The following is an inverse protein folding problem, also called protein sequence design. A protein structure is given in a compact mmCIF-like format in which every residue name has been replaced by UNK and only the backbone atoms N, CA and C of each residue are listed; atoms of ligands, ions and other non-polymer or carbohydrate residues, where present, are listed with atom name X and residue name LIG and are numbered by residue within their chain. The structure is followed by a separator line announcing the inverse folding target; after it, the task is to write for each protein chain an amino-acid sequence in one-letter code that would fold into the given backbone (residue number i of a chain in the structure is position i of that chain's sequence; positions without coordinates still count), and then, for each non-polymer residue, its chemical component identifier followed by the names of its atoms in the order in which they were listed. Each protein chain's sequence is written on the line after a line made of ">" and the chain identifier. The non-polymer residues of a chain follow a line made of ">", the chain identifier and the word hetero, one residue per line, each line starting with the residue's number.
data_IF_972645212945
#
_entry.id   IF_972645212945
#
_cell.length_a   1.000
_cell.length_b   1.000
_cell.length_c   1.000
_cell.angle_alpha   90.00
_cell.angle_beta   90.00
_cell.angle_gamma   90.00
#
_symmetry.space_group_name_H-M   'P 1'
#
loop_
_entity.id
_entity.type
_entity.pdbx_description
1 polymer ?
#
# COMPACT_ATOMS: atom_id res chain seq x y z
N UNK A 1 7.08 11.17 22.27
CA UNK A 1 8.55 11.25 22.09
C UNK A 1 8.82 10.77 23.53
N UNK A 2 9.55 9.83 22.90
CA UNK A 2 10.88 8.36 23.87
C UNK A 2 11.31 9.44 24.29
N UNK A 3 12.08 9.28 25.42
CA UNK A 3 13.65 9.95 25.77
C UNK A 3 15.04 9.10 25.48
N UNK A 4 16.01 10.07 25.11
CA UNK A 4 17.09 9.22 24.72
C UNK A 4 17.62 8.38 25.59
N UNK A 5 17.26 8.57 27.11
CA UNK A 5 17.34 7.25 27.95
C UNK A 5 16.96 6.20 27.73
N UNK A 6 15.91 5.91 27.35
CA UNK A 6 14.99 4.88 27.22
C UNK A 6 15.86 3.47 26.40
N UNK A 7 16.39 2.53 27.54
CA UNK A 7 16.48 1.18 26.42
C UNK A 7 15.25 0.58 26.58
N UNK A 8 15.65 -0.16 25.40
CA UNK A 8 14.66 -1.52 24.72
C UNK A 8 15.08 -2.41 24.75
N UNK A 9 15.93 -2.57 26.18
CA UNK A 9 16.73 -3.80 26.92
C UNK A 9 15.27 -4.93 27.26
N UNK A 10 14.69 -5.63 26.60
CA UNK A 10 13.68 -6.69 26.92
C UNK A 10 14.64 -7.85 27.31
N UNK A 11 15.88 -7.55 27.33
CA UNK A 11 16.79 -8.87 27.87
C UNK A 11 17.27 -8.73 28.41
N UNK A 12 18.08 -9.09 30.51
CA UNK A 12 18.66 -8.65 31.12
C UNK A 12 20.47 -9.02 30.81
N UNK A 13 21.08 -8.06 30.07
CA UNK A 13 22.37 -8.30 29.80
C UNK A 13 23.46 -9.82 30.27
N UNK A 14 23.76 -10.60 29.56
CA UNK A 14 23.89 -11.81 29.88
C UNK A 14 23.05 -13.07 29.86
N UNK A 15 21.71 -12.85 30.47
CA UNK A 15 20.97 -13.92 29.94
C UNK A 15 21.02 -15.09 29.03
N UNK A 16 20.66 -16.34 29.20
CA UNK A 16 20.87 -16.90 28.49
C UNK A 16 19.64 -17.17 26.88
N UNK A 17 18.84 -16.28 27.08
CA UNK A 17 18.13 -15.46 25.86
C UNK A 17 18.42 -15.17 25.19
N UNK A 18 19.76 -14.60 25.25
CA UNK A 18 20.75 -14.02 24.36
C UNK A 18 20.91 -14.98 23.23
N UNK A 19 20.33 -14.55 21.78
CA UNK A 19 21.00 -15.62 20.50
C UNK A 19 21.89 -14.99 18.91
N UNK A 20 22.60 -15.27 18.92
CA UNK A 20 23.45 -14.60 17.65
C UNK A 20 22.33 -14.59 16.86
N UNK A 21 22.22 -13.18 16.04
CA UNK A 21 21.42 -12.76 14.83
C UNK A 21 22.40 -12.70 13.44
N UNK A 22 22.85 -13.08 12.35
CA UNK A 22 23.83 -12.99 11.59
C UNK A 22 22.66 -12.15 10.29
N UNK A 23 23.44 -10.96 9.91
CA UNK A 23 22.91 -10.47 8.92
C UNK A 23 23.48 -10.04 8.19
N UNK A 24 23.20 -9.91 6.75
CA UNK A 24 23.90 -9.72 6.07
C UNK A 24 23.68 -7.86 5.23
N UNK A 25 24.69 -6.91 4.87
CA UNK A 25 24.75 -5.88 4.75
C UNK A 25 24.79 -5.56 3.00
N UNK A 26 24.08 -4.90 2.18
CA UNK A 26 23.90 -5.06 0.81
C UNK A 26 23.34 -3.37 0.07
N UNK A 27 24.55 -2.87 -0.91
CA UNK A 27 24.38 -1.31 -0.99
C UNK A 27 24.20 -1.54 -2.65
N UNK A 28 23.16 -1.50 -3.06
CA UNK A 28 22.43 -1.41 -4.46
C UNK A 28 22.55 0.53 -4.84
N UNK A 29 23.21 0.04 -6.13
CA UNK A 29 23.49 1.58 -6.78
C UNK A 29 21.89 1.65 -7.48
N UNK A 30 21.52 2.86 -7.00
CA UNK A 30 19.89 3.66 -7.57
C UNK A 30 19.85 4.62 -8.79
N UNK A 31 21.21 5.29 -8.57
CA UNK A 31 21.79 6.33 -9.84
C UNK A 31 22.61 6.86 -9.91
N UNK A 32 23.37 7.18 -10.82
CA UNK A 32 24.69 7.42 -10.55
C UNK A 32 25.21 8.32 -9.20
N UNK A 33 24.67 9.08 -8.30
CA UNK A 33 24.77 9.51 -7.25
C UNK A 33 24.53 8.93 -5.80
N UNK A 34 23.45 7.91 -6.14
CA UNK A 34 22.98 7.41 -4.84
C UNK A 34 22.76 5.86 -4.82
N UNK A 35 22.56 5.73 -3.68
CA UNK A 35 22.85 3.84 -3.12
C UNK A 35 21.71 3.95 -2.01
N UNK A 36 21.20 2.18 -2.24
CA UNK A 36 20.07 1.85 -0.92
C UNK A 36 21.24 0.70 -0.52
N UNK A 37 20.68 0.93 0.92
CA UNK A 37 21.39 -0.25 1.96
C UNK A 37 20.53 -0.81 2.23
N UNK A 38 20.12 -2.09 2.20
CA UNK A 38 19.82 -3.04 2.73
C UNK A 38 20.44 -4.24 3.55
N UNK A 39 19.70 -4.33 5.03
CA UNK A 39 19.96 -5.26 5.88
C UNK A 39 18.82 -6.37 5.48
N UNK A 40 19.54 -7.82 5.49
CA UNK A 40 18.93 -8.88 5.19
C UNK A 40 19.25 -10.06 5.77
N UNK A 41 18.30 -11.15 6.15
CA UNK A 41 19.09 -12.30 6.89
C UNK A 41 18.53 -13.54 6.20
N UNK A 42 18.39 -12.79 4.52
CA UNK A 42 18.36 -13.79 3.43
C UNK A 42 19.98 -14.13 3.44
N UNK A 43 20.35 -15.71 2.44
CA UNK A 43 21.32 -16.27 2.41
C UNK A 43 21.96 -15.94 1.02
N UNK A 44 23.24 -16.02 0.91
CA UNK A 44 24.35 -15.64 -0.33
C UNK A 44 23.55 -16.02 -1.38
N UNK A 45 22.50 -17.16 -1.75
CA UNK A 45 22.11 -17.34 -2.77
C UNK A 45 21.41 -16.38 -3.58
N UNK A 46 20.86 -15.37 -2.77
CA UNK A 46 20.00 -14.08 -3.24
C UNK A 46 21.19 -13.06 -3.22
N UNK A 47 21.06 -12.59 -4.96
CA UNK A 47 21.84 -12.25 -5.13
C UNK A 47 21.48 -10.38 -5.02
N UNK A 48 22.35 -9.18 -5.42
CA UNK A 48 21.73 -8.18 -5.27
C UNK A 48 20.68 -7.43 -5.90
N UNK A 49 20.55 -8.50 -7.13
CA UNK A 49 19.44 -7.75 -8.25
C UNK A 49 18.22 -8.67 -7.72
N UNK A 50 17.52 -9.79 -6.98
CA UNK A 50 17.24 -10.46 -6.13
C UNK A 50 17.07 -9.68 -5.28
N UNK A 51 17.31 -9.16 -4.13
CA UNK A 51 17.26 -8.17 -3.62
C UNK A 51 16.50 -6.82 -3.94
N UNK A 52 16.89 -6.01 -4.91
CA UNK A 52 16.49 -5.21 -5.38
C UNK A 52 14.70 -5.26 -5.64
N UNK A 53 14.71 -6.47 -6.34
CA UNK A 53 13.52 -6.56 -6.94
C UNK A 53 12.65 -7.08 -5.74
N UNK A 54 12.66 -8.00 -5.06
CA UNK A 54 12.29 -8.29 -3.60
C UNK A 54 12.29 -7.09 -2.62
N UNK A 55 12.83 -6.45 -2.52
CA UNK A 55 12.81 -4.64 -2.35
C UNK A 55 11.62 -4.09 -3.06
N UNK A 56 11.85 -4.03 -4.01
CA UNK A 56 10.66 -3.31 -4.99
C UNK A 56 9.26 -3.99 -4.78
N UNK A 57 9.06 -5.02 -4.23
CA UNK A 57 7.89 -5.49 -4.11
C UNK A 57 6.83 -5.01 -2.65
N UNK A 58 8.01 -4.63 -2.34
CA UNK A 58 7.36 -3.53 -0.56
C UNK A 58 6.61 -2.68 -1.25
N UNK A 59 6.90 -1.88 -2.43
CA UNK A 59 6.17 -0.40 -2.95
C UNK A 59 4.62 -0.73 -2.78
N UNK A 60 4.34 -1.94 -3.41
CA UNK A 60 2.82 -2.66 -3.36
C UNK A 60 1.85 -2.05 -1.98
N UNK A 61 2.46 -2.21 -0.46
CA UNK A 61 1.91 -1.68 0.48
C UNK A 61 2.09 -0.10 0.74
N UNK A 62 2.83 0.73 0.16
CA UNK A 62 2.34 1.74 0.35
C UNK A 62 1.63 2.53 -1.16
N UNK A 63 1.66 1.66 -1.99
CA UNK A 63 0.35 1.94 -3.13
C UNK A 63 -1.41 1.64 -2.36
N UNK A 64 -1.29 0.58 -1.97
CA UNK A 64 -2.63 -0.07 -0.73
C UNK A 64 -2.66 1.31 0.00
N UNK A 65 -1.35 1.51 1.21
CA UNK A 65 -2.02 2.68 2.33
C UNK A 65 -2.50 3.96 1.24
N UNK A 66 -1.67 4.42 0.59
CA UNK A 66 -2.16 5.98 -0.41
C UNK A 66 -3.81 5.67 -1.42
N UNK A 67 -4.29 4.23 -1.87
CA UNK A 67 -5.54 4.07 -2.13
C UNK A 67 -6.25 4.22 -1.10
N UNK A 68 -6.21 3.39 0.35
CA UNK A 68 -6.90 3.17 1.70
C UNK A 68 -7.04 4.64 2.21
N UNK A 69 -5.97 5.58 1.99
CA UNK A 69 -5.88 6.52 2.62
C UNK A 69 -7.16 7.85 1.53
N UNK A 70 -6.52 7.97 0.38
CA UNK A 70 -7.29 9.22 -0.45
C UNK A 70 -8.44 8.09 -1.12
N UNK A 71 -8.34 7.05 -1.89
CA UNK A 71 -9.40 6.35 -2.64
C UNK A 71 -10.51 5.43 -2.12
N UNK A 72 -10.28 5.46 -0.86
CA UNK A 72 -11.50 4.58 0.30
C UNK A 72 -11.52 5.62 1.02
N UNK A 73 -10.53 7.11 1.31
CA UNK A 73 -11.28 7.68 1.98
C UNK A 73 -10.69 7.78 3.71
N UNK A 74 -9.72 6.74 4.08
CA UNK A 74 -9.70 6.61 5.63
C UNK A 74 -9.29 7.97 6.16
N UNK A 75 -8.99 8.49 5.58
CA UNK A 75 -8.60 9.98 6.21
C UNK A 75 -9.62 10.67 7.06
N UNK A 76 -11.18 10.92 6.31
CA UNK A 76 -11.82 10.97 6.97
C UNK A 76 -13.07 9.53 7.54
N UNK A 77 -12.73 10.17 9.32
CA UNK A 77 -13.38 9.08 10.21
C UNK A 77 -14.52 10.01 10.82
N UNK A 78 -15.67 9.73 11.31
CA UNK A 78 -17.20 10.22 11.38
C UNK A 78 -17.01 10.31 13.24
N UNK A 79 -16.55 8.94 13.72
CA UNK A 79 -16.86 9.28 15.17
C UNK A 79 -15.18 9.78 15.80
N UNK A 80 -15.67 10.09 17.28
CA UNK A 80 -14.22 10.44 18.08
C UNK A 80 -14.29 9.31 18.85
N UNK A 81 -15.08 7.86 19.12
CA UNK A 81 -15.38 6.85 19.99
C UNK A 81 -14.05 5.76 19.71
N UNK A 82 -13.45 5.64 20.58
CA UNK A 82 -12.14 4.38 20.16
C UNK A 82 -12.04 3.60 19.60
N UNK A 83 -13.65 3.02 19.80
CA UNK A 83 -14.02 1.54 19.38
C UNK A 83 -14.88 1.62 18.14
N UNK A 84 -15.62 2.91 17.85
CA UNK A 84 -15.85 3.07 16.44
C UNK A 84 -14.81 3.57 15.50
N UNK A 85 -14.20 3.94 16.04
CA UNK A 85 -12.64 4.44 15.05
C UNK A 85 -12.06 2.96 14.55
N UNK A 86 -12.02 1.81 15.73
CA UNK A 86 -11.66 0.75 14.80
C UNK A 86 -12.62 0.10 13.92
N UNK A 87 -14.05 0.48 14.27
CA UNK A 87 -15.32 -0.51 13.37
C UNK A 87 -14.80 0.29 11.67
N UNK A 88 -14.82 1.71 11.89
CA UNK A 88 -14.63 2.24 10.91
C UNK A 88 -13.43 2.07 9.93
N UNK A 89 -12.20 1.48 10.83
CA UNK A 89 -10.77 1.49 9.86
C UNK A 89 -11.28 0.35 9.80
N UNK A 90 -11.63 -0.72 10.12
CA UNK A 90 -11.66 -2.41 9.77
C UNK A 90 -12.63 -2.36 8.49
N UNK A 91 -14.14 -1.50 8.56
CA UNK A 91 -15.07 -1.50 7.85
C UNK A 91 -13.83 -1.11 6.32
N UNK A 92 -13.35 -0.43 6.29
CA UNK A 92 -12.31 0.53 4.92
C UNK A 92 -11.49 -0.30 4.45
N UNK A 93 -10.70 -1.26 5.55
CA UNK A 93 -9.70 -2.45 5.20
C UNK A 93 -10.39 -3.38 4.50
N UNK A 94 -11.72 -3.89 5.00
CA UNK A 94 -12.49 -4.88 4.19
C UNK A 94 -12.81 -4.58 2.73
N UNK A 95 -13.84 -3.02 2.98
CA UNK A 95 -14.10 -2.64 1.50
C UNK A 95 -12.81 -2.49 0.83
N UNK A 96 -11.53 -2.08 1.09
CA UNK A 96 -10.76 -2.30 0.27
C UNK A 96 -9.77 -3.75 -0.01
N UNK A 97 -9.84 -4.96 0.54
CA UNK A 97 -9.54 -6.09 0.25
C UNK A 97 -10.49 -6.60 -0.71
N UNK A 98 -11.83 -7.09 -0.71
CA UNK A 98 -13.15 -7.42 -0.96
C UNK A 98 -12.81 -6.61 -2.45
N UNK A 99 -12.66 -5.13 -2.36
CA UNK A 99 -12.47 -4.20 -4.09
C UNK A 99 -11.26 -4.70 -5.20
N UNK A 100 -10.52 -4.77 -3.81
CA UNK A 100 -9.04 -5.50 -4.57
C UNK A 100 -9.00 -7.14 -5.31
N UNK A 101 -9.40 -7.70 -4.73
CA UNK A 101 -9.88 -9.19 -5.29
C UNK A 101 -11.20 -9.49 -6.44
N UNK A 102 -11.89 -8.67 -6.32
CA UNK A 102 -12.73 -8.26 -7.38
C UNK A 102 -11.68 -8.06 -8.93
N UNK A 103 -10.98 -6.54 -8.55
CA UNK A 103 -10.38 -6.05 -9.66
C UNK A 103 -9.35 -7.00 -10.22
N UNK A 104 -8.71 -7.84 -9.27
CA UNK A 104 -7.60 -9.26 -9.55
C UNK A 104 -8.71 -10.28 -10.70
N UNK A 105 -9.87 -10.74 -10.46
CA UNK A 105 -10.66 -11.38 -11.24
C UNK A 105 -11.86 -10.50 -12.04
N UNK A 106 -11.33 -9.30 -12.69
CA UNK A 106 -12.43 -8.83 -13.57
C UNK A 106 -11.09 -9.13 -14.85
N UNK A 107 -11.53 -10.13 -15.69
CA UNK A 107 -11.20 -10.32 -17.04
C UNK A 107 -11.73 -8.70 -17.89
N UNK A 108 -10.69 -8.07 -18.80
CA UNK A 108 -11.44 -7.30 -19.77
C UNK A 108 -10.86 -7.58 -21.24
N UNK A 109 -11.27 -7.66 -22.17
CA UNK A 109 -11.40 -7.32 -23.11
C UNK A 109 -9.92 -7.02 -23.89
N UNK A 110 -9.15 -8.29 -24.18
CA UNK A 110 -7.62 -7.52 -24.74
C UNK A 110 -8.00 -7.28 -26.32
N UNK A 111 -7.64 -6.03 -26.74
CA UNK A 111 -7.87 -5.21 -27.82
C UNK A 111 -6.55 -5.04 -28.29
N UNK A 112 -6.14 -5.24 -29.55
CA UNK A 112 -5.16 -4.82 -30.44
C UNK A 112 -5.16 -3.33 -30.08
N UNK A 113 -4.42 -2.59 -28.77
CA UNK A 113 -3.97 -1.40 -28.79
C UNK A 113 -2.94 -0.90 -28.24
N UNK A 114 -2.46 0.11 -28.72
CA UNK A 114 -1.30 0.87 -28.46
C UNK A 114 -0.51 0.31 -26.88
N UNK A 115 -1.38 0.66 -25.93
CA UNK A 115 -0.99 0.31 -24.55
C UNK A 115 -1.49 -0.86 -23.52
N UNK A 116 -0.91 -1.51 -23.07
CA UNK A 116 -1.69 -2.18 -21.71
C UNK A 116 -2.20 -1.26 -21.03
N UNK A 117 -3.50 -2.00 -20.80
CA UNK A 117 -4.37 -1.27 -19.88
C UNK A 117 -4.47 -2.40 -18.16
N UNK A 118 -5.19 -1.44 -17.10
CA UNK A 118 -5.08 -2.04 -16.17
C UNK A 118 -6.69 -1.59 -15.73
N UNK A 119 -7.44 -2.08 -14.74
CA UNK A 119 -8.58 -1.67 -13.75
C UNK A 119 -8.51 0.12 -13.66
N UNK A 120 -9.11 1.19 -13.80
CA UNK A 120 -9.21 2.03 -12.72
C UNK A 120 -9.59 1.32 -11.39
N UNK A 121 -9.36 1.02 -10.54
CA UNK A 121 -9.04 0.81 -8.87
C UNK A 121 -10.02 2.31 -8.44
N UNK A 122 -9.63 3.14 -8.55
CA UNK A 122 -10.78 4.51 -7.64
C UNK A 122 -12.33 4.26 -8.27
N UNK A 123 -12.46 3.96 -9.63
CA UNK A 123 -13.99 3.47 -10.20
C UNK A 123 -14.19 2.16 -9.71
N UNK A 124 -13.71 1.46 -8.86
CA UNK A 124 -14.06 0.01 -8.73
C UNK A 124 -14.28 0.48 -7.36
N UNK A 125 -13.43 1.07 -6.62
CA UNK A 125 -14.29 1.53 -4.88
C UNK A 125 -15.42 2.13 -4.96
N UNK A 126 -15.38 3.26 -5.90
CA UNK A 126 -17.01 3.93 -5.94
C UNK A 126 -17.94 2.94 -6.79
N UNK A 127 -17.96 2.16 -7.47
CA UNK A 127 -19.07 0.98 -7.80
C UNK A 127 -18.85 0.09 -6.67
N UNK A 128 -18.20 -0.51 -6.02
CA UNK A 128 -18.24 -1.53 -5.31
C UNK A 128 -19.35 -0.62 -3.94
N UNK A 129 -18.74 0.38 -3.60
CA UNK A 129 -19.75 1.36 -2.28
C UNK A 129 -20.82 0.91 -3.16
N UNK A 130 -21.31 1.31 -4.26
CA UNK A 130 -22.77 1.73 -4.63
C UNK A 130 -23.15 -0.21 -4.84
N UNK A 131 -22.52 -1.04 -5.05
CA UNK A 131 -23.00 -2.35 -5.01
C UNK A 131 -23.25 -2.79 -3.49
N UNK A 132 -22.54 -2.71 -2.46
CA UNK A 132 -23.04 -2.51 -1.08
C UNK A 132 -24.58 -1.79 -0.85
N UNK A 133 -25.02 -1.40 -1.41
CA UNK A 133 -26.54 -0.41 -1.61
C UNK A 133 -27.07 -0.76 -2.39
N UNK A 134 -27.10 -1.69 -3.36
CA UNK A 134 -28.05 -2.20 -4.34
C UNK A 134 -27.06 -3.41 -5.34
N UNK A 135 -27.53 -4.24 -4.50
CA UNK A 135 -26.88 -5.55 -5.44
C UNK A 135 -27.09 -6.47 -6.29
N UNK A 136 -28.08 -5.78 -6.91
CA UNK A 136 -28.97 -5.75 -7.85
C UNK A 136 -27.68 -5.77 -9.42
N UNK A 137 -26.53 -4.99 -9.11
CA UNK A 137 -25.52 -4.63 -10.26
C UNK A 137 -24.77 -5.10 -10.40
N UNK A 138 -24.91 -5.47 -11.49
CA UNK A 138 -23.74 -6.56 -11.84
C UNK A 138 -22.05 -5.80 -11.75
N UNK A 139 -21.61 -5.76 -10.68
CA UNK A 139 -20.34 -5.22 -10.38
C UNK A 139 -18.78 -5.49 -11.10
N UNK A 140 -19.63 -6.73 -11.76
CA UNK A 140 -17.89 -7.61 -12.43
C UNK A 140 -17.93 -6.65 -13.98
N UNK A 141 -19.21 -6.86 -14.41
CA UNK A 141 -19.58 -6.17 -15.68
C UNK A 141 -18.94 -4.42 -15.93
N UNK A 142 -19.64 -3.58 -14.79
CA UNK A 142 -19.02 -2.46 -14.60
C UNK A 142 -17.55 -2.14 -14.65
N UNK A 143 -17.14 -3.36 -13.34
CA UNK A 143 -15.67 -2.28 -13.11
C UNK A 143 -14.79 -2.94 -14.91
N UNK A 144 -15.03 -4.13 -15.56
CA UNK A 144 -14.13 -4.09 -16.93
C UNK A 144 -14.63 -3.10 -17.76
N UNK A 145 -15.36 -2.23 -17.69
CA UNK A 145 -15.59 -1.30 -18.38
C UNK A 145 -14.88 -0.20 -18.18
N UNK A 146 -14.27 -0.06 -17.16
CA UNK A 146 -13.80 1.24 -16.85
C UNK A 146 -12.14 0.93 -16.15
N UNK A 147 -11.46 1.14 -17.03
CA UNK A 147 -9.80 0.41 -17.68
C UNK A 147 -9.35 2.12 -18.10
N UNK A 148 -7.62 1.99 -17.66
CA UNK A 148 -6.86 3.14 -17.94
C UNK A 148 -5.39 2.32 -18.57
N UNK A 149 -4.68 3.20 -19.19
CA UNK A 149 -3.91 2.53 -20.02
C UNK A 149 -2.54 2.73 -18.99
N UNK A 150 -1.59 1.46 -19.09
CA UNK A 150 0.04 1.71 -18.46
C UNK A 150 1.00 2.41 -19.05
N UNK A 151 1.57 3.08 -18.24
CA UNK A 151 2.59 3.97 -19.44
C UNK A 151 3.62 4.01 -18.19
N UNK A 152 4.51 2.72 -18.96
CA UNK A 152 5.77 2.31 -18.07
C UNK A 152 6.88 3.65 -18.13
N UNK A 153 7.76 3.97 -17.15
CA UNK A 153 8.61 5.12 -17.64
C UNK A 153 8.44 6.33 -16.84
N UNK A 154 6.94 6.62 -16.50
CA UNK A 154 6.27 7.78 -15.93
C UNK A 154 7.30 8.28 -14.78
N UNK A 155 7.49 9.58 -14.85
CA UNK A 155 7.63 9.76 -13.73
C UNK A 155 7.30 11.06 -13.51
N UNK A 156 6.70 11.99 -12.02
CA UNK A 156 6.22 12.99 -11.65
C UNK A 156 6.78 13.50 -11.16
N UNK A 157 7.11 15.16 -11.17
CA UNK A 157 7.92 15.49 -10.22
C UNK A 157 6.89 15.82 -9.20
N UNK A 158 7.41 15.82 -7.70
CA UNK A 158 7.06 15.19 -6.44
C UNK A 158 6.43 16.77 -6.26
N UNK A 159 5.33 17.18 -6.46
CA UNK A 159 4.47 18.32 -5.97
C UNK A 159 4.08 18.79 -4.34
N UNK A 160 5.25 19.53 -3.39
CA UNK A 160 5.28 19.69 -2.29
C UNK A 160 3.75 20.62 -1.63
N UNK A 161 3.19 20.32 -1.45
CA UNK A 161 1.86 21.35 -1.48
C UNK A 161 2.31 21.30 0.42
N UNK A 162 1.82 22.57 1.20
CA UNK A 162 1.58 22.37 2.22
C UNK A 162 0.09 22.03 2.97
N UNK A 163 -0.40 21.13 3.25
CA UNK A 163 -1.59 20.61 3.38
C UNK A 163 -1.93 21.32 4.88
N UNK A 164 -3.20 22.29 4.94
CA UNK A 164 -3.61 22.95 5.55
C UNK A 164 -4.20 22.11 6.74
N UNK A 165 -4.15 22.41 8.23
CA UNK A 165 -5.45 21.60 8.99
C UNK A 165 -6.89 21.51 8.20
N UNK A 166 -7.07 20.22 7.89
CA UNK A 166 -8.34 19.95 8.06
C UNK A 166 -9.26 19.46 9.00
N UNK A 167 -9.95 20.60 9.49
CA UNK A 167 -11.04 20.49 10.58
C UNK A 167 -11.55 18.93 10.52
N UNK A 168 -11.74 18.40 11.92
CA UNK A 168 -12.68 17.59 11.82
C UNK A 168 -13.89 17.96 11.40
N UNK A 169 -14.53 17.25 10.53
CA UNK A 169 -16.27 17.39 10.04
C UNK A 169 -16.74 16.37 10.70
N UNK A 170 -16.80 16.85 12.50
CA UNK A 170 -17.88 15.78 13.02
C UNK A 170 -19.35 16.49 12.70
N UNK A 171 -20.05 15.00 12.78
CA UNK A 171 -21.54 15.92 12.82
C UNK A 171 -22.71 14.89 13.80
#
# INVERSE_FOLDING_TARGET
>A
FLSTTSKFDFLKRGSKDYYEIRFRVVRLKLSESTYECLITNLDDNFTPNDLKELYHLRWGIETSFRDLKHSVDLEYLHTKESSQIYQEIYARLITYNFTMRLVGQVKFPKKKRHWDYQVNVKMAFRLYRRYLNDMSIDIMRLISSYILPIREGRKFERLKFRRGFVGFHYR
#
